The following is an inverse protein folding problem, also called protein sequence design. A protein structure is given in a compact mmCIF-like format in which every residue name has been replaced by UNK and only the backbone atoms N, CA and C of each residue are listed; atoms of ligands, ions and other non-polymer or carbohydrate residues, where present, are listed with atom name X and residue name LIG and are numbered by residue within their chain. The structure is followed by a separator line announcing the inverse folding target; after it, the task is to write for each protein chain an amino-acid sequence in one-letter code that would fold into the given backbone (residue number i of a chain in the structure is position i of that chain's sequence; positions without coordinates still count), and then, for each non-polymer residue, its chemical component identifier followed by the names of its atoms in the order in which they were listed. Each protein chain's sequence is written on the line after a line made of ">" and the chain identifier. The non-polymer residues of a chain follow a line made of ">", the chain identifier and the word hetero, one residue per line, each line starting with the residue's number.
data_IF_618466077508
#
_entry.id   IF_618466077508
#
_cell.length_a   1.000
_cell.length_b   1.000
_cell.length_c   1.000
_cell.angle_alpha   90.00
_cell.angle_beta   90.00
_cell.angle_gamma   90.00
#
_symmetry.space_group_name_H-M   'P 1'
#
loop_
_entity.id
_entity.type
_entity.pdbx_description
1 polymer ?
#
# COMPACT_ATOMS: atom_id res chain seq x y z
N UNK A 1 20.82 15.85 -5.17
CA UNK A 1 21.85 14.78 -5.01
C UNK A 1 20.96 12.98 -4.69
N UNK A 2 22.14 12.21 -5.05
CA UNK A 2 21.97 11.12 -5.01
C UNK A 2 21.34 10.30 -3.76
N UNK A 3 21.48 11.04 -2.45
CA UNK A 3 20.25 10.51 -1.34
C UNK A 3 18.91 10.65 -1.24
N UNK A 4 18.70 11.68 -1.89
CA UNK A 4 17.40 12.41 -2.23
C UNK A 4 16.78 11.51 -2.96
N UNK A 5 17.32 10.84 -4.46
CA UNK A 5 16.47 10.54 -5.43
C UNK A 5 15.68 9.49 -5.03
N UNK A 6 14.82 8.55 -5.78
CA UNK A 6 14.12 7.37 -5.56
C UNK A 6 14.62 5.98 -4.89
N UNK A 7 15.98 5.93 -5.02
CA UNK A 7 16.44 4.93 -5.09
C UNK A 7 17.96 5.83 -3.80
N UNK A 8 17.80 6.61 -3.15
CA UNK A 8 18.72 7.30 -2.47
C UNK A 8 18.23 6.64 -0.64
N UNK A 9 17.80 7.35 0.48
CA UNK A 9 17.80 7.08 1.82
C UNK A 9 16.46 6.73 2.06
N UNK A 10 15.79 7.10 1.05
CA UNK A 10 13.89 6.72 1.07
C UNK A 10 13.52 5.19 0.10
N UNK A 11 14.71 4.78 -0.39
CA UNK A 11 14.09 4.02 -0.98
C UNK A 11 13.14 2.58 -0.60
N UNK A 12 13.46 2.16 0.93
CA UNK A 12 13.15 1.02 1.32
C UNK A 12 12.42 1.76 2.73
N UNK A 13 12.92 3.27 3.26
CA UNK A 13 11.24 3.45 4.03
C UNK A 13 10.87 5.17 3.84
N UNK A 14 9.72 5.32 4.27
CA UNK A 14 8.99 6.53 3.82
C UNK A 14 9.91 7.92 4.66
N UNK A 15 10.45 7.63 6.09
CA UNK A 15 11.13 8.12 6.62
C UNK A 15 12.57 7.99 7.24
N UNK A 16 13.25 8.82 7.45
CA UNK A 16 14.89 8.44 8.07
C UNK A 16 15.16 9.27 8.83
N UNK A 17 16.33 9.34 10.10
CA UNK A 17 16.86 9.57 10.57
C UNK A 17 18.76 10.63 10.62
N UNK A 18 19.01 11.60 11.44
CA UNK A 18 20.00 12.07 10.77
C UNK A 18 21.09 10.78 11.10
N UNK A 19 21.17 10.07 11.91
CA UNK A 19 21.98 8.66 12.26
C UNK A 19 21.88 7.67 10.22
N UNK A 20 20.72 7.65 9.94
CA UNK A 20 20.32 7.06 8.50
C UNK A 20 21.41 7.87 7.40
N UNK A 21 21.48 9.16 7.59
CA UNK A 21 22.29 9.62 6.61
C UNK A 21 23.41 9.60 6.46
N UNK A 22 24.27 9.98 7.86
CA UNK A 22 25.57 9.86 8.19
C UNK A 22 26.19 8.49 7.86
N UNK A 23 25.30 6.97 8.42
CA UNK A 23 26.04 5.90 7.22
C UNK A 23 25.79 5.80 5.93
N UNK A 24 24.73 6.72 5.30
CA UNK A 24 24.89 6.21 4.04
C UNK A 24 25.54 7.31 3.36
N UNK A 25 25.91 8.43 4.06
CA UNK A 25 27.07 9.46 3.57
C UNK A 25 28.98 8.60 3.69
N UNK A 26 29.08 8.02 4.69
CA UNK A 26 30.16 7.14 5.46
C UNK A 26 30.36 6.24 4.16
N UNK A 27 28.87 5.56 3.79
CA UNK A 27 29.60 4.14 2.80
C UNK A 27 29.86 5.10 1.38
N UNK A 28 29.37 6.47 1.09
CA UNK A 28 29.64 6.33 -0.23
C UNK A 28 31.28 7.26 -0.70
N UNK A 29 31.10 8.27 0.82
CA UNK A 29 32.89 8.71 0.66
C UNK A 29 33.97 7.89 1.49
N UNK A 30 33.83 6.54 1.97
CA UNK A 30 34.65 6.06 2.62
C UNK A 30 35.47 6.70 2.98
N UNK A 31 37.04 6.45 3.32
CA UNK A 31 37.76 7.31 3.48
C UNK A 31 38.16 8.59 3.19
N UNK A 32 37.62 8.80 2.24
CA UNK A 32 37.95 10.23 1.89
C UNK A 32 37.17 11.49 2.44
N UNK A 33 36.49 11.23 3.50
CA UNK A 33 36.34 12.64 4.37
C UNK A 33 36.11 12.29 6.21
N UNK A 34 36.52 13.00 6.94
CA UNK A 34 36.38 12.75 8.29
C UNK A 34 35.07 12.67 8.52
N UNK A 35 35.06 12.10 10.03
CA UNK A 35 33.73 12.22 10.32
C UNK A 35 33.13 13.45 10.83
N UNK A 36 33.77 14.82 10.77
CA UNK A 36 33.57 16.06 11.13
C UNK A 36 32.58 16.59 9.79
N UNK A 37 33.19 16.30 8.35
CA UNK A 37 32.79 16.67 7.33
C UNK A 37 31.47 15.68 7.05
N UNK A 38 31.34 14.49 7.01
CA UNK A 38 30.34 13.97 6.90
C UNK A 38 29.08 14.34 8.14
N UNK A 39 29.54 14.85 9.12
CA UNK A 39 28.66 15.18 10.23
C UNK A 39 27.82 16.40 9.57
N UNK A 40 28.56 17.43 8.76
CA UNK A 40 28.35 18.94 8.23
C UNK A 40 27.55 18.53 7.20
N UNK A 41 27.85 17.30 6.02
CA UNK A 41 27.31 16.97 5.00
C UNK A 41 26.01 16.60 5.46
N UNK A 42 25.72 15.76 6.51
CA UNK A 42 24.42 15.51 6.82
C UNK A 42 23.45 16.43 7.24
N UNK A 43 23.90 17.36 8.20
CA UNK A 43 23.42 18.71 8.61
C UNK A 43 23.34 19.24 7.54
N UNK A 44 23.61 19.30 6.36
CA UNK A 44 23.36 20.21 5.32
C UNK A 44 21.95 19.51 4.38
N UNK A 45 22.13 18.28 4.27
CA UNK A 45 21.31 17.26 3.82
C UNK A 45 19.98 17.56 4.29
N UNK A 46 19.31 17.53 5.72
CA UNK A 46 18.22 17.67 6.23
C UNK A 46 18.03 19.25 6.39
N UNK A 47 18.43 20.09 6.17
CA UNK A 47 17.98 21.75 5.96
C UNK A 47 18.25 21.99 4.64
N UNK A 48 18.51 20.99 4.14
CA UNK A 48 18.25 20.97 2.25
C UNK A 48 16.74 21.52 1.62
N UNK A 49 16.51 22.24 0.72
CA UNK A 49 14.73 22.48 0.09
C UNK A 49 13.88 20.72 -0.20
N UNK A 50 15.04 19.74 -0.58
CA UNK A 50 14.64 18.10 -0.61
C UNK A 50 13.95 17.90 0.25
N UNK A 51 14.53 18.06 1.28
CA UNK A 51 14.07 17.56 2.58
C UNK A 51 12.84 17.93 3.65
N UNK A 52 11.75 17.79 4.23
CA UNK A 52 10.80 17.44 5.24
C UNK A 52 10.99 16.81 6.03
N UNK A 53 10.76 17.68 7.48
CA UNK A 53 10.83 17.31 9.01
C UNK A 53 9.48 16.79 8.75
N UNK A 54 9.02 15.54 9.65
CA UNK A 54 8.11 14.89 10.40
C UNK A 54 7.90 14.85 11.57
N UNK A 55 6.90 16.29 11.37
CA UNK A 55 6.01 16.58 12.63
C UNK A 55 5.08 15.40 13.25
N UNK A 56 5.67 14.12 13.78
CA UNK A 56 5.11 13.33 14.24
C UNK A 56 5.05 13.99 15.92
N UNK A 57 3.59 13.73 16.31
CA UNK A 57 3.52 14.19 17.99
C UNK A 57 3.87 12.81 18.87
N UNK A 58 5.08 13.33 20.27
CA UNK A 58 5.25 12.55 21.23
C UNK A 58 3.87 11.42 21.42
N UNK A 59 3.14 11.86 21.37
CA UNK A 59 2.28 10.68 21.65
C UNK A 59 2.03 9.48 20.43
N UNK A 60 2.76 9.80 19.49
CA UNK A 60 2.56 8.28 18.23
C UNK A 60 3.81 8.15 18.55
N UNK A 61 4.91 8.31 18.90
CA UNK A 61 6.28 7.77 19.12
C UNK A 61 6.31 6.95 20.06
N UNK A 62 5.17 7.38 21.17
CA UNK A 62 5.46 6.52 22.59
C UNK A 62 4.69 5.27 22.09
N UNK A 63 3.33 5.36 21.01
CA UNK A 63 2.37 4.60 21.07
C UNK A 63 3.36 3.27 20.49
N UNK A 64 4.05 3.64 19.56
CA UNK A 64 4.80 3.14 18.44
C UNK A 64 6.41 1.98 19.06
N UNK A 65 6.30 2.78 20.06
CA UNK A 65 7.33 2.21 20.63
C UNK A 65 9.13 2.46 20.45
N UNK A 66 9.26 4.11 19.94
CA UNK A 66 10.35 4.43 18.89
C UNK A 66 10.92 5.68 19.69
N UNK A 67 11.97 5.89 19.43
CA UNK A 67 12.89 6.72 20.16
C UNK A 67 11.79 8.38 19.58
N UNK A 68 11.79 9.35 20.34
CA UNK A 68 11.63 10.49 20.21
C UNK A 68 12.57 12.08 18.70
N UNK A 69 13.01 10.92 18.58
CA UNK A 69 14.54 11.50 17.61
C UNK A 69 13.46 12.06 16.44
N UNK A 70 13.87 12.86 15.79
CA UNK A 70 13.52 13.92 14.73
C UNK A 70 14.02 12.91 13.51
N UNK A 71 12.66 12.98 12.67
CA UNK A 71 12.86 12.51 11.57
C UNK A 71 12.17 13.19 10.13
N UNK A 72 13.12 12.80 9.35
CA UNK A 72 12.88 13.69 8.05
C UNK A 72 12.28 12.48 7.12
N UNK A 73 11.57 13.54 5.89
CA UNK A 73 11.24 12.45 4.54
C UNK A 73 11.36 13.56 3.42
N UNK A 74 11.50 12.95 2.17
CA UNK A 74 11.92 13.80 0.85
C UNK A 74 10.28 14.20 0.54
N UNK A 75 10.84 15.53 -0.22
CA UNK A 75 9.29 16.33 -0.36
C UNK A 75 8.89 15.82 -1.43
N UNK A 76 9.46 14.96 -2.48
CA UNK A 76 8.48 13.93 -3.69
C UNK A 76 8.26 12.64 -2.60
N UNK A 77 8.11 11.63 -1.76
CA UNK A 77 7.80 11.61 -1.08
C UNK A 77 6.09 11.56 -0.45
N UNK A 78 6.02 12.57 0.36
CA UNK A 78 5.63 13.59 1.06
C UNK A 78 4.24 14.11 0.06
N UNK A 79 4.69 14.57 -1.48
CA UNK A 79 3.86 14.11 -2.78
C UNK A 79 3.22 13.58 -2.86
N UNK A 80 3.88 12.52 -2.89
CA UNK A 80 3.54 10.74 -3.27
C UNK A 80 1.98 10.36 -2.20
N UNK A 81 2.80 10.48 -0.91
CA UNK A 81 1.39 10.43 0.21
C UNK A 81 0.53 11.48 0.05
N UNK A 82 0.51 12.20 -0.09
CA UNK A 82 -0.69 13.17 -0.17
C UNK A 82 -1.21 13.06 -1.44
N UNK A 83 -0.89 12.32 -2.30
CA UNK A 83 -2.03 12.35 -3.94
C UNK A 83 -2.55 10.77 -3.34
N UNK A 84 -2.10 10.05 -2.70
CA UNK A 84 -2.45 8.57 -2.39
C UNK A 84 -3.65 8.91 -1.26
N UNK A 85 -3.53 9.75 -0.39
CA UNK A 85 -4.74 10.08 0.71
C UNK A 85 -5.74 10.86 -0.24
N UNK A 86 -5.33 11.91 -1.27
CA UNK A 86 -6.15 12.39 -1.98
C UNK A 86 -7.44 11.21 -2.47
N UNK A 87 -6.58 10.05 -3.34
CA UNK A 87 -7.56 9.32 -4.20
C UNK A 87 -8.08 8.46 -3.46
N UNK A 88 -7.91 7.91 -2.16
CA UNK A 88 -8.86 7.46 -0.76
C UNK A 88 -9.52 8.20 -0.64
N UNK A 89 -9.57 9.80 -0.45
CA UNK A 89 -10.56 10.29 0.27
C UNK A 89 -11.44 11.24 -1.02
N UNK A 90 -11.49 11.64 -1.86
CA UNK A 90 -11.83 12.13 -2.69
C UNK A 90 -13.15 11.27 -3.72
N UNK A 91 -13.02 10.16 -3.33
CA UNK A 91 -14.12 8.76 -4.44
C UNK A 91 -13.96 9.13 -5.80
N UNK A 92 -12.96 9.04 -6.49
CA UNK A 92 -13.18 9.40 -7.93
C UNK A 92 -14.28 8.22 -8.25
N UNK A 93 -15.18 8.79 -9.04
CA UNK A 93 -16.02 8.08 -9.93
C UNK A 93 -15.31 6.97 -10.69
N UNK A 94 -15.48 5.79 -10.07
CA UNK A 94 -14.67 4.66 -11.33
C UNK A 94 -15.95 4.53 -12.56
N UNK A 95 -16.03 5.10 -13.71
CA UNK A 95 -16.57 4.34 -14.66
C UNK A 95 -16.76 3.06 -14.62
N UNK A 96 -15.89 2.61 -13.83
CA UNK A 96 -15.98 0.60 -15.04
C UNK A 96 -16.97 -0.12 -13.55
N UNK A 97 -17.67 -1.09 -14.03
CA UNK A 97 -18.56 -2.20 -13.82
C UNK A 97 -17.96 -2.36 -12.11
N UNK A 98 -19.17 -2.21 -11.44
CA UNK A 98 -18.99 -2.90 -10.01
C UNK A 98 -19.90 -4.20 -9.63
N UNK A 99 -19.78 -5.20 -8.85
CA UNK A 99 -20.68 -6.70 -8.34
C UNK A 99 -21.92 -5.62 -8.74
N UNK A 100 -22.98 -6.36 -8.92
CA UNK A 100 -24.40 -6.67 -9.24
C UNK A 100 -24.90 -6.06 -7.81
N UNK A 101 -25.39 -5.10 -7.39
CA UNK A 101 -26.10 -5.34 -6.09
C UNK A 101 -26.79 -6.55 -5.27
N UNK A 102 -27.73 -7.46 -6.41
CA UNK A 102 -28.57 -8.83 -6.22
C UNK A 102 -27.57 -9.45 -5.95
N UNK A 103 -26.66 -9.94 -6.55
CA UNK A 103 -25.32 -10.76 -6.33
C UNK A 103 -24.87 -10.42 -5.34
N UNK A 104 -24.38 -9.58 -4.81
CA UNK A 104 -23.31 -8.86 -3.59
C UNK A 104 -24.96 -9.72 -2.41
N UNK A 105 -26.36 -9.15 -2.16
CA UNK A 105 -27.02 -9.68 -1.31
C UNK A 105 -27.11 -11.54 -1.48
N UNK A 106 -26.55 -12.21 -2.92
CA UNK A 106 -26.93 -13.44 -2.46
C UNK A 106 -25.98 -14.08 -2.35
N UNK A 107 -24.93 -13.36 -2.08
CA UNK A 107 -23.65 -13.73 -1.70
C UNK A 107 -23.73 -13.87 -0.35
N UNK A 108 -23.83 -12.47 -0.21
CA UNK A 108 -24.16 -12.17 1.83
C UNK A 108 -24.99 -13.38 1.89
N UNK A 109 -25.92 -13.97 1.72
CA UNK A 109 -27.54 -14.74 2.45
C UNK A 109 -26.46 -16.28 2.38
N UNK A 110 -26.16 -16.35 1.29
CA UNK A 110 -25.37 -18.08 1.48
C UNK A 110 -24.35 -18.09 2.60
N UNK A 111 -24.04 -17.51 3.17
CA UNK A 111 -23.03 -16.97 3.82
C UNK A 111 -22.72 -16.67 4.99
N UNK A 112 -24.12 -17.19 6.04
CA UNK A 112 -24.88 -17.11 7.36
C UNK A 112 -23.61 -17.08 8.54
N UNK A 113 -22.45 -16.80 8.10
CA UNK A 113 -21.69 -17.53 9.04
C UNK A 113 -20.74 -15.75 9.00
N UNK A 114 -20.89 -15.07 8.37
CA UNK A 114 -20.36 -13.88 7.92
C UNK A 114 -21.10 -13.36 9.41
N UNK A 115 -20.13 -12.42 10.40
CA UNK A 115 -20.13 -11.22 11.00
C UNK A 115 -20.85 -10.01 10.58
N UNK A 116 -21.98 -9.04 11.56
CA UNK A 116 -22.26 -8.21 10.77
C UNK A 116 -21.22 -6.84 10.72
N UNK A 117 -20.42 -6.89 10.85
CA UNK A 117 -18.85 -6.56 10.39
C UNK A 117 -18.67 -6.57 9.02
N UNK A 118 -18.01 -7.79 8.99
CA UNK A 118 -18.30 -8.64 7.62
C UNK A 118 -18.71 -8.29 6.58
N UNK A 119 -20.21 -8.36 6.93
CA UNK A 119 -21.06 -8.36 6.19
C UNK A 119 -20.98 -6.78 5.31
N UNK A 120 -20.97 -5.39 6.33
CA UNK A 120 -20.38 -4.28 6.06
C UNK A 120 -18.85 -4.28 5.38
N UNK A 121 -18.68 -4.52 5.64
CA UNK A 121 -17.02 -4.61 4.52
C UNK A 121 -17.45 -5.25 3.48
N UNK A 122 -18.19 -6.91 3.38
CA UNK A 122 -18.14 -6.98 1.74
C UNK A 122 -19.55 -5.76 0.95
N UNK A 123 -20.03 -5.07 1.54
CA UNK A 123 -20.91 -4.36 0.87
C UNK A 123 -20.39 -2.72 0.49
N UNK A 124 -19.75 -2.70 1.25
CA UNK A 124 -18.80 -1.15 1.43
C UNK A 124 -17.97 -1.10 0.41
N UNK A 125 -16.75 -2.31 0.37
CA UNK A 125 -16.07 -3.05 -0.83
C UNK A 125 -16.44 -2.99 -2.50
N UNK A 126 -18.09 -4.06 -2.58
CA UNK A 126 -18.21 -4.01 -3.46
C UNK A 126 -19.48 -3.55 -4.23
N UNK A 127 -20.02 -1.89 -3.49
CA UNK A 127 -21.00 -0.86 -3.93
C UNK A 127 -19.70 0.51 -3.73
N UNK A 128 -18.66 0.24 -3.12
CA UNK A 128 -17.58 1.63 -3.59
C UNK A 128 -17.04 2.15 -5.20
N UNK A 129 -17.41 3.10 -5.07
CA UNK A 129 -17.30 3.89 -6.86
C UNK A 129 -15.30 4.18 -6.45
N UNK A 130 -15.13 4.23 -5.44
CA UNK A 130 -14.01 4.94 -4.69
C UNK A 130 -12.70 4.30 -5.72
N UNK A 131 -11.47 4.44 -6.91
CA UNK A 131 -10.77 4.16 -7.24
C UNK A 131 -9.56 3.47 -5.91
N UNK A 132 -9.39 4.18 -5.07
CA UNK A 132 -8.83 3.67 -3.76
C UNK A 132 -9.55 3.62 -2.93
N UNK A 133 -9.53 2.40 -2.32
CA UNK A 133 -10.79 1.66 -0.70
C UNK A 133 -9.78 1.34 0.25
N UNK A 134 -9.35 1.85 1.23
CA UNK A 134 -8.59 1.18 2.53
C UNK A 134 -9.17 0.49 3.31
N UNK A 135 -9.33 -0.93 3.65
CA UNK A 135 -9.72 -1.54 4.73
C UNK A 135 -9.30 -1.86 5.68
N UNK A 136 -9.06 -1.04 6.96
CA UNK A 136 -8.81 -1.76 8.15
C UNK A 136 -9.36 -2.59 8.70
N UNK A 137 -8.56 -3.69 9.75
CA UNK A 137 -9.21 -4.63 10.21
C UNK A 137 -8.50 -5.18 11.25
N UNK A 138 -8.97 -5.46 12.56
CA UNK A 138 -7.62 -5.72 13.38
C UNK A 138 -7.57 -7.18 13.65
N UNK A 139 -6.25 -7.63 13.52
CA UNK A 139 -6.13 -8.99 13.74
C UNK A 139 -7.05 -10.01 14.42
N UNK A 140 -7.31 -11.56 13.30
CA UNK A 140 -8.10 -12.21 13.97
C UNK A 140 -9.70 -11.67 13.71
N UNK A 141 -9.83 -10.72 13.16
CA UNK A 141 -11.76 -9.84 12.59
C UNK A 141 -11.84 -11.00 11.72
N UNK A 142 -11.58 -11.84 10.90
CA UNK A 142 -11.64 -12.57 9.86
C UNK A 142 -11.50 -11.70 8.44
N UNK A 143 -10.83 -10.78 7.97
CA UNK A 143 -10.47 -10.39 6.86
C UNK A 143 -10.39 -11.43 5.66
N UNK A 144 -10.05 -12.49 5.75
CA UNK A 144 -9.74 -13.48 4.70
C UNK A 144 -11.13 -13.79 4.48
N UNK A 145 -12.21 -14.25 5.47
CA UNK A 145 -13.72 -14.39 4.89
C UNK A 145 -14.53 -13.55 4.30
N UNK A 146 -14.32 -12.45 5.23
CA UNK A 146 -14.98 -11.10 3.97
C UNK A 146 -14.21 -10.92 2.63
N UNK A 147 -13.28 -11.65 2.40
CA UNK A 147 -12.31 -10.79 0.63
C UNK A 147 -12.87 -12.59 0.11
N UNK A 148 -13.04 -13.24 0.75
CA UNK A 148 -13.48 -14.45 -0.02
C UNK A 148 -15.07 -14.09 -0.11
N UNK A 149 -15.69 -13.58 0.55
CA UNK A 149 -17.10 -13.20 -0.56
C UNK A 149 -16.84 -11.90 -1.37
N UNK A 150 -15.84 -11.05 -0.97
CA UNK A 150 -15.84 -9.96 -1.98
C UNK A 150 -15.40 -10.78 -3.40
N UNK A 151 -14.32 -11.79 -3.89
CA UNK A 151 -13.62 -12.09 -4.36
C UNK A 151 -15.20 -12.99 -5.16
N UNK A 152 -16.18 -13.70 -4.52
CA UNK A 152 -17.21 -13.64 -5.08
C UNK A 152 -18.16 -13.13 -5.73
N UNK A 153 -18.52 -12.19 -5.14
CA UNK A 153 -19.52 -11.10 -5.89
C UNK A 153 -18.92 -10.69 -6.87
N UNK A 154 -17.58 -10.31 -6.96
CA UNK A 154 -16.81 -10.14 -8.11
C UNK A 154 -17.18 -11.27 -9.48
N UNK A 155 -16.26 -11.97 -9.26
CA UNK A 155 -16.70 -13.24 -9.83
C UNK A 155 -18.01 -13.41 -10.77
N UNK A 156 -19.01 -13.58 -9.90
CA UNK A 156 -20.16 -13.76 -9.82
C UNK A 156 -20.91 -12.84 -11.19
N UNK A 157 -20.21 -11.34 -10.82
CA UNK A 157 -21.07 -10.65 -11.37
C UNK A 157 -19.97 -10.15 -12.65
N UNK A 158 -19.30 -11.17 -13.03
CA UNK A 158 -18.30 -11.00 -14.23
C UNK A 158 -17.44 -9.67 -14.44
N UNK A 159 -17.34 -9.28 -12.99
CA UNK A 159 -16.29 -8.09 -12.73
C UNK A 159 -14.70 -8.91 -12.59
N UNK A 160 -13.54 -8.18 -13.31
CA UNK A 160 -11.85 -8.89 -13.12
C UNK A 160 -11.72 -8.18 -11.57
N UNK A 161 -10.77 -9.51 -10.94
CA UNK A 161 -10.43 -9.28 -9.95
C UNK A 161 -9.16 -9.91 -9.93
N UNK A 162 -8.18 -9.37 -9.09
CA UNK A 162 -6.84 -9.90 -8.86
C UNK A 162 -5.97 -9.78 -7.74
N UNK A 163 -5.61 -10.81 -7.15
CA UNK A 163 -4.96 -10.75 -5.67
C UNK A 163 -3.46 -9.86 -6.11
N UNK A 164 -3.13 -9.25 -4.95
CA UNK A 164 -1.87 -8.71 -4.57
C UNK A 164 -0.96 -8.83 -3.70
N UNK A 165 0.24 -9.44 -3.48
CA UNK A 165 0.38 -9.22 -1.88
C UNK A 165 2.36 -8.83 -2.27
N UNK A 166 2.85 -8.68 -1.14
CA UNK A 166 4.33 -8.04 -0.74
C UNK A 166 5.18 -9.46 -1.20
N UNK A 167 5.01 -10.53 -0.86
CA UNK A 167 5.90 -11.80 -1.42
C UNK A 167 4.83 -12.85 -2.13
N UNK A 168 5.88 -13.86 -2.83
CA UNK A 168 5.10 -15.19 -3.36
C UNK A 168 4.35 -16.09 -2.44
N UNK A 169 4.49 -16.30 -0.90
CA UNK A 169 4.09 -16.99 -0.34
C UNK A 169 3.24 -16.76 0.41
N UNK A 170 2.67 -15.15 0.21
CA UNK A 170 1.00 -14.46 0.87
C UNK A 170 0.39 -13.94 -0.65
N UNK A 171 0.68 -14.05 -1.75
CA UNK A 171 0.37 -13.91 -2.70
C UNK A 171 -0.56 -15.40 -3.10
N UNK A 172 0.33 -16.62 -2.80
CA UNK A 172 -0.07 -17.67 -3.06
C UNK A 172 -0.92 -18.48 -1.84
N UNK A 173 -1.31 -17.97 -0.64
CA UNK A 173 -2.09 -17.88 0.54
C UNK A 173 -3.39 -17.27 0.03
N UNK A 174 -3.30 -16.00 -0.68
CA UNK A 174 -3.96 -14.88 -1.01
C UNK A 174 -5.34 -15.65 -2.02
N UNK A 175 -4.32 -16.57 -2.95
CA UNK A 175 -4.89 -17.55 -4.18
C UNK A 175 -5.30 -18.70 -3.19
N UNK A 176 -4.87 -19.06 -2.62
CA UNK A 176 -5.30 -20.70 -1.98
C UNK A 176 -6.86 -19.74 -1.45
N UNK A 177 -6.75 -19.23 -0.30
CA UNK A 177 -7.99 -18.58 0.29
C UNK A 177 -9.16 -18.18 -0.58
N UNK A 178 -9.23 -17.66 -1.73
CA UNK A 178 -10.13 -17.56 -3.18
C UNK A 178 -10.78 -18.90 -3.53
N UNK A 179 -9.72 -20.00 -3.79
CA UNK A 179 -10.27 -20.97 -3.89
C UNK A 179 -11.16 -21.59 -3.09
N UNK A 180 -11.29 -21.81 -1.61
CA UNK A 180 -12.15 -22.08 -1.06
C UNK A 180 -13.49 -22.05 -0.84
N UNK A 181 -13.11 -20.76 -1.27
CA UNK A 181 -15.16 -19.98 -1.69
C UNK A 181 -15.10 -20.33 -3.04
N UNK A 182 -14.91 -21.07 -3.78
CA UNK A 182 -14.90 -21.37 -5.02
C UNK A 182 -15.29 -20.69 -6.02
N UNK A 183 -14.11 -19.76 -5.63
CA UNK A 183 -14.19 -18.41 -6.75
C UNK A 183 -12.72 -18.46 -6.58
N UNK A 184 -12.22 -18.76 -8.14
CA UNK A 184 -11.63 -17.97 -8.63
C UNK A 184 -10.63 -17.05 -8.79
N UNK A 185 -9.54 -16.36 -8.36
CA UNK A 185 -8.74 -15.36 -8.23
C UNK A 185 -7.40 -15.28 -8.20
N UNK A 186 -6.74 -15.18 -9.56
CA UNK A 186 -5.41 -15.13 -9.44
C UNK A 186 -4.64 -14.02 -8.98
N UNK A 187 -3.88 -14.43 -8.49
CA UNK A 187 -2.69 -13.78 -7.40
C UNK A 187 -1.10 -13.67 -7.61
N UNK A 188 -0.73 -12.53 -7.36
CA UNK A 188 0.90 -12.25 -7.47
C UNK A 188 1.40 -11.39 -6.59
N UNK A 189 2.49 -11.11 -6.97
CA UNK A 189 3.34 -9.94 -5.97
C UNK A 189 3.25 -8.74 -7.06
N UNK A 190 3.51 -7.66 -5.85
CA UNK A 190 3.28 -6.20 -6.43
C UNK A 190 4.17 -5.88 -7.18
N UNK A 191 5.94 -6.48 -7.39
CA UNK A 191 6.41 -6.33 -8.26
C UNK A 191 6.53 -6.59 -9.21
N UNK A 192 5.73 -8.16 -9.29
CA UNK A 192 5.55 -8.70 -10.46
C UNK A 192 4.54 -8.08 -11.63
N UNK A 193 3.34 -7.85 -10.67
CA UNK A 193 2.14 -7.12 -11.28
C UNK A 193 2.55 -5.18 -11.88
N UNK A 194 3.73 -5.18 -11.17
CA UNK A 194 3.95 -3.24 -12.10
C UNK A 194 4.82 -4.07 -12.62
N UNK A 195 5.79 -4.69 -12.65
CA UNK A 195 7.22 -5.41 -13.79
C UNK A 195 5.93 -5.78 -14.89
N UNK A 196 4.63 -6.43 -15.05
CA UNK A 196 3.76 -6.96 -15.67
C UNK A 196 2.89 -5.39 -16.43
N UNK A 197 2.42 -4.75 -15.45
CA UNK A 197 1.70 -3.56 -16.55
C UNK A 197 2.76 -2.62 -16.98
N UNK A 198 3.96 -2.97 -16.74
CA UNK A 198 4.79 -1.62 -17.52
C UNK A 198 5.51 -2.24 -18.94
N UNK A 199 5.62 -3.55 -18.43
CA UNK A 199 5.48 -4.18 -20.08
C UNK A 199 4.65 -4.47 -20.84
N UNK A 200 3.38 -4.77 -20.38
CA UNK A 200 1.94 -5.38 -21.10
C UNK A 200 1.07 -3.88 -21.43
N UNK A 201 1.32 -2.81 -21.12
CA UNK A 201 0.46 -1.46 -20.98
C UNK A 201 -0.91 -1.41 -20.07
N UNK A 202 -0.83 -1.75 -18.99
CA UNK A 202 -1.98 -1.59 -17.69
C UNK A 202 -2.59 -2.87 -17.54
N UNK A 203 -3.38 -2.63 -16.35
CA UNK A 203 -4.58 -3.80 -16.06
C UNK A 203 -5.69 -3.35 -16.70
N UNK A 204 -6.35 -4.72 -17.37
CA UNK A 204 -7.47 -4.73 -18.49
C UNK A 204 -8.53 -3.71 -17.23
N UNK A 205 -8.98 -2.87 -18.01
CA UNK A 205 -10.18 -1.54 -17.60
C UNK A 205 -11.17 -1.90 -16.86
N UNK A 206 -11.39 -1.73 -15.41
CA UNK A 206 -12.40 -2.65 -14.67
C UNK A 206 -11.85 -3.39 -13.96
N UNK A 207 -10.63 -3.75 -13.57
CA UNK A 207 -9.78 -4.73 -13.04
C UNK A 207 -9.92 -4.01 -11.53
N UNK A 208 -10.64 -4.94 -10.80
CA UNK A 208 -10.42 -4.60 -9.27
C UNK A 208 -9.07 -5.38 -8.62
N UNK A 209 -7.60 -4.51 -7.75
CA UNK A 209 -6.65 -5.07 -7.36
C UNK A 209 -7.32 -5.74 -5.77
N UNK A 210 -7.29 -6.27 -5.27
CA UNK A 210 -7.26 -6.49 -3.79
C UNK A 210 -5.67 -6.84 -3.73
N UNK A 211 -5.06 -5.89 -2.85
CA UNK A 211 -4.15 -5.72 -1.83
C UNK A 211 -4.25 -6.20 -0.79
N UNK A 212 -3.15 -7.36 -0.44
CA UNK A 212 -3.14 -7.96 0.93
C UNK A 212 -1.60 -6.76 1.75
N UNK A 213 -2.40 -6.82 3.39
CA UNK A 213 -0.77 -5.99 4.09
C UNK A 213 -0.64 -5.06 3.71
N UNK A 214 -1.15 -3.82 2.59
CA UNK A 214 -0.94 -2.85 1.99
C UNK A 214 0.40 -2.08 2.63
N UNK A 215 0.24 -2.28 4.42
CA UNK A 215 1.15 -1.24 5.04
C UNK A 215 2.72 -1.51 4.72
N UNK A 216 2.93 -3.03 4.51
CA UNK A 216 4.25 -3.59 3.90
C UNK A 216 4.48 -2.85 2.90
N UNK A 217 3.75 -2.47 1.73
CA UNK A 217 4.24 -2.01 0.65
C UNK A 217 4.64 -0.54 0.67
N UNK A 218 6.08 -0.43 -0.06
CA UNK A 218 6.52 0.61 -0.81
C UNK A 218 5.71 1.97 -0.74
N UNK A 219 5.79 3.16 -0.39
CA UNK A 219 4.51 4.06 -0.76
C UNK A 219 4.60 4.48 -2.40
N UNK A 220 5.71 4.36 -3.19
CA UNK A 220 6.22 4.72 -4.34
C UNK A 220 5.58 3.44 -5.42
N UNK A 221 5.55 2.05 -4.78
CA UNK A 221 4.83 0.77 -5.40
C UNK A 221 3.10 1.06 -5.06
N UNK A 222 2.74 1.28 -3.96
CA UNK A 222 1.77 1.74 -3.60
C UNK A 222 0.76 2.57 -4.99
N UNK A 223 1.66 4.08 -4.79
CA UNK A 223 1.58 4.69 -5.94
C UNK A 223 0.82 4.95 -7.31
N UNK A 224 2.34 3.56 -7.88
CA UNK A 224 2.16 3.21 -9.25
C UNK A 224 1.08 2.48 -9.47
N UNK A 225 0.82 1.27 -8.20
CA UNK A 225 -0.71 0.58 -8.22
C UNK A 225 -1.75 1.29 -8.35
N UNK A 226 -1.86 2.33 -8.13
CA UNK A 226 -3.13 3.31 -7.49
C UNK A 226 -3.07 4.22 -9.16
N UNK A 227 -2.15 4.25 -10.17
CA UNK A 227 -1.81 4.92 -10.70
C UNK A 227 -2.53 4.17 -12.59
N UNK A 228 -3.26 2.68 -12.23
CA UNK A 228 -3.38 1.74 -13.45
C UNK A 228 -5.18 1.59 -12.72
#
# INVERSE_FOLDING_TARGET
>A
GLLGSPSGICAQASTFRRCDIVEAISMMVGSLATASEIGDLADRFVTGAGVIAVNATERFWRKVGRSSQQRWTTVELAQIENRLLTLADQGMVSPYHRPNEQVIADVVSSRPELSDEQVRMVEAVCSSDRVVLPVEGRPGAGKTYATEAIVAAHVASGVPILGCAVSAAAASELESQAAFARSTMDATTVAKLLHDVDRFGGLSAGTTVVVDEASMIGTRDLARLADH
#
